data_IF_094470319407
#
_entry.id   IF_094470319407
#
_cell.length_a   1.000
_cell.length_b   1.000
_cell.length_c   1.000
_cell.angle_alpha   90.00
_cell.angle_beta   90.00
_cell.angle_gamma   90.00
#
_symmetry.space_group_name_H-M   'P 1'
#
loop_
_entity.id
_entity.type
_entity.pdbx_description
1 polymer ?
#
# COMPACT_ATOMS: atom_id res chain seq x y z
N UNK A 1 -9.83 15.68 -1.24
CA UNK A 1 -8.87 15.82 -2.17
C UNK A 1 -9.56 14.28 -3.31
N UNK A 2 -9.63 13.81 -2.89
CA UNK A 2 -9.97 12.11 -2.89
C UNK A 2 -11.74 12.23 -3.46
N UNK A 3 -12.39 12.97 -3.00
CA UNK A 3 -14.25 13.40 -3.21
C UNK A 3 -13.72 14.34 -4.65
N UNK A 4 -12.86 15.09 -4.99
CA UNK A 4 -12.57 16.33 -5.88
C UNK A 4 -12.19 15.84 -7.09
N UNK A 5 -11.19 14.80 -7.01
CA UNK A 5 -10.47 13.78 -7.91
C UNK A 5 -11.60 13.39 -8.65
N UNK A 6 -12.22 12.48 -7.92
CA UNK A 6 -13.19 11.78 -8.34
C UNK A 6 -14.67 12.09 -8.65
N UNK A 7 -14.96 13.71 -8.43
CA UNK A 7 -16.04 14.17 -9.25
C UNK A 7 -15.71 15.16 -10.32
N UNK A 8 -14.25 15.22 -10.54
CA UNK A 8 -13.55 15.82 -11.60
C UNK A 8 -12.88 14.58 -12.84
N UNK A 9 -13.15 13.45 -12.43
CA UNK A 9 -12.52 12.30 -13.18
C UNK A 9 -11.54 12.01 -13.81
N UNK A 10 -10.78 12.66 -12.31
CA UNK A 10 -8.75 12.97 -12.99
C UNK A 10 -8.42 11.50 -12.11
N UNK A 11 -7.77 10.84 -12.51
CA UNK A 11 -6.79 9.72 -11.60
C UNK A 11 -6.38 9.97 -10.61
N UNK A 12 -5.88 8.49 -9.25
CA UNK A 12 -5.01 9.63 -8.26
C UNK A 12 -4.48 8.53 -8.26
N UNK A 13 -3.43 8.61 -7.60
CA UNK A 13 -2.91 7.95 -6.25
C UNK A 13 -2.67 8.10 -5.13
N UNK A 14 -3.07 7.35 -3.86
CA UNK A 14 -2.98 7.90 -2.17
C UNK A 14 -2.07 6.74 -1.89
N UNK A 15 -0.90 7.36 -1.19
CA UNK A 15 0.02 6.81 -0.47
C UNK A 15 -0.06 7.29 0.62
N UNK A 16 0.49 6.83 2.32
CA UNK A 16 0.63 6.59 3.50
C UNK A 16 0.06 5.94 4.18
N UNK A 17 0.77 5.90 5.58
CA UNK A 17 0.59 5.04 6.38
C UNK A 17 -0.27 5.49 7.62
N UNK A 18 -0.77 6.22 7.38
CA UNK A 18 -2.54 6.45 7.74
C UNK A 18 -3.68 6.40 7.13
N UNK A 19 -3.36 6.19 5.80
CA UNK A 19 -4.70 5.06 4.72
C UNK A 19 -4.74 3.81 5.51
N UNK A 20 -6.06 3.64 5.81
CA UNK A 20 -6.94 2.46 6.72
C UNK A 20 -7.30 1.42 5.48
N UNK A 21 -6.44 0.80 5.61
CA UNK A 21 -7.48 -0.52 4.13
C UNK A 21 -8.93 -0.55 4.33
N UNK A 22 -9.85 -0.10 3.73
CA UNK A 22 -11.65 -0.27 3.63
C UNK A 22 -12.05 -0.56 2.04
N UNK A 23 -13.03 -1.58 2.61
CA UNK A 23 -13.70 -1.77 1.15
C UNK A 23 -14.75 0.11 0.48
N UNK A 24 -15.22 0.44 1.28
CA UNK A 24 -15.60 1.40 1.21
C UNK A 24 -14.99 2.69 0.70
N UNK A 25 -13.84 2.92 0.61
CA UNK A 25 -13.04 4.01 -0.32
C UNK A 25 -13.16 3.14 -1.58
N UNK A 26 -12.84 2.18 -2.12
CA UNK A 26 -12.83 1.34 -3.33
C UNK A 26 -14.08 1.31 -3.79
N UNK A 27 -15.41 1.31 -3.50
CA UNK A 27 -16.69 1.16 -3.54
C UNK A 27 -16.98 2.56 -3.91
N UNK A 28 -16.80 3.10 -3.05
CA UNK A 28 -17.25 5.11 -3.50
C UNK A 28 -16.89 5.22 -4.39
N UNK A 29 -15.47 4.32 -5.48
CA UNK A 29 -14.41 4.71 -6.58
C UNK A 29 -15.47 4.20 -7.80
N UNK A 30 -16.07 3.12 -7.52
CA UNK A 30 -16.28 1.72 -8.23
C UNK A 30 -17.85 2.34 -8.67
N UNK A 31 -18.86 2.86 -8.04
CA UNK A 31 -19.91 3.03 -7.61
C UNK A 31 -20.32 4.15 -8.49
N UNK A 32 -19.23 5.10 -9.29
CA UNK A 32 -19.33 5.87 -10.02
C UNK A 32 -18.73 5.78 -11.16
N UNK A 33 -18.56 4.44 -11.36
CA UNK A 33 -17.81 3.87 -12.58
C UNK A 33 -16.11 4.20 -13.19
N UNK A 34 -15.99 4.27 -12.03
CA UNK A 34 -14.03 4.24 -11.99
C UNK A 34 -13.98 3.06 -11.70
N UNK A 35 -12.52 2.88 -11.92
CA UNK A 35 -11.47 1.39 -11.11
C UNK A 35 -10.67 1.95 -10.18
N UNK A 36 -10.40 1.28 -8.86
CA UNK A 36 -10.14 1.65 -8.31
C UNK A 36 -9.27 -0.01 -7.51
N UNK A 37 -8.40 -0.06 -7.40
CA UNK A 37 -7.06 -1.02 -6.58
C UNK A 37 -6.96 -0.25 -4.99
N UNK A 38 -7.02 -1.54 -4.10
CA UNK A 38 -6.58 -1.40 -2.81
C UNK A 38 -4.97 -1.89 -2.57
N UNK A 39 -3.68 -1.63 -2.19
CA UNK A 39 -2.68 -2.10 -2.27
C UNK A 39 -2.17 -1.97 -0.68
N UNK A 40 -1.85 -3.23 0.07
CA UNK A 40 -0.94 -3.14 1.00
C UNK A 40 0.90 -3.69 0.75
N UNK A 41 1.29 -2.69 0.69
CA UNK A 41 3.01 -3.10 0.67
C UNK A 41 3.39 -3.52 1.96
N UNK A 42 4.25 -4.43 1.88
CA UNK A 42 4.86 -5.49 3.15
C UNK A 42 6.05 -5.57 3.04
N UNK A 43 6.38 -5.86 4.07
CA UNK A 43 8.18 -6.70 3.91
C UNK A 43 8.04 -8.15 5.13
N UNK A 44 7.84 -8.91 4.55
CA UNK A 44 7.25 -10.20 5.67
C UNK A 44 8.35 -10.61 6.08
N UNK A 45 9.96 -10.70 5.72
CA UNK A 45 11.38 -11.29 6.36
C UNK A 45 11.40 -9.70 7.47
N UNK A 46 11.69 -9.80 9.12
CA UNK A 46 11.80 -8.63 9.57
C UNK A 46 13.34 -8.45 9.17
N UNK A 47 14.65 -8.98 9.75
CA UNK A 47 16.13 -8.81 8.71
C UNK A 47 15.77 -7.70 7.57
N UNK A 48 15.44 -8.86 6.82
CA UNK A 48 15.25 -7.29 5.25
C UNK A 48 14.39 -6.61 5.85
N UNK A 49 13.91 -6.44 6.21
CA UNK A 49 13.04 -5.20 6.71
C UNK A 49 13.89 -4.11 7.00
N UNK A 50 14.87 -4.86 8.42
CA UNK A 50 15.62 -3.71 9.54
C UNK A 50 16.51 -3.43 8.01
N UNK A 51 17.13 -4.37 7.56
CA UNK A 51 18.65 -3.94 6.54
C UNK A 51 17.58 -2.97 5.12
N UNK A 52 16.63 -2.76 5.04
CA UNK A 52 15.83 -1.66 4.28
C UNK A 52 15.39 0.08 4.81
N UNK A 53 15.49 -0.35 6.43
CA UNK A 53 15.50 0.95 7.27
C UNK A 53 16.87 1.65 7.46
N UNK A 54 18.13 0.73 7.38
CA UNK A 54 19.94 1.02 7.45
C UNK A 54 20.00 1.50 6.24
N UNK A 55 19.50 0.83 5.29
CA UNK A 55 19.90 1.43 3.99
C UNK A 55 19.61 2.57 3.42
N UNK A 56 18.19 3.20 3.88
CA UNK A 56 17.33 4.62 3.64
C UNK A 56 18.31 5.30 4.18
N UNK A 57 19.05 5.25 5.93
CA UNK A 57 19.54 6.31 5.82
C UNK A 57 20.80 7.10 5.20
N UNK A 58 21.63 5.94 4.66
CA UNK A 58 22.56 6.35 3.98
C UNK A 58 22.33 7.48 2.73
N UNK A 59 21.17 7.49 2.20
CA UNK A 59 20.28 8.43 1.25
C UNK A 59 20.05 9.77 2.16
N UNK A 60 19.23 9.80 3.00
CA UNK A 60 18.17 10.40 3.39
C UNK A 60 18.54 11.48 4.85
N UNK A 61 19.87 10.95 5.47
CA UNK A 61 19.89 12.20 6.83
C UNK A 61 18.71 11.77 7.57
N UNK A 62 17.99 10.78 7.99
CA UNK A 62 16.93 10.71 8.79
C UNK A 62 17.30 9.85 10.33
N UNK A 63 16.97 9.80 10.69
CA UNK A 63 17.62 8.90 11.96
C UNK A 63 16.37 7.20 12.03
N UNK A 64 17.47 6.27 11.61
CA UNK A 64 16.73 5.05 11.94
C UNK A 64 17.08 4.50 13.30
N UNK A 65 18.32 4.96 13.74
CA UNK A 65 18.30 4.81 15.41
C UNK A 65 16.94 4.96 15.93
N UNK A 66 15.83 5.78 15.92
CA UNK A 66 14.84 6.21 16.42
C UNK A 66 13.87 4.63 15.77
N UNK A 67 13.97 4.58 14.89
CA UNK A 67 12.92 3.91 13.52
C UNK A 67 13.28 2.22 14.42
N UNK A 68 14.87 2.01 14.67
CA UNK A 68 15.31 0.92 14.81
C UNK A 68 14.93 0.66 16.27
N UNK A 69 15.02 1.49 17.37
CA UNK A 69 14.37 1.15 18.43
C UNK A 69 13.00 1.15 18.30
N UNK A 70 12.38 1.44 17.53
CA UNK A 70 10.47 1.13 17.36
C UNK A 70 10.35 0.44 16.65
N UNK A 71 11.09 -0.58 16.35
CA UNK A 71 11.23 -1.89 15.04
C UNK A 71 9.91 -2.40 15.27
N UNK A 72 10.05 -2.90 16.46
CA UNK A 72 8.73 -4.03 17.30
C UNK A 72 7.40 -3.23 16.80
N UNK A 73 7.17 -2.00 17.07
CA UNK A 73 6.02 -1.31 16.76
C UNK A 73 5.61 -0.80 15.54
N UNK A 74 7.07 -1.07 14.38
CA UNK A 74 6.35 -0.46 12.89
C UNK A 74 5.95 -2.21 12.57
N UNK A 75 6.70 -3.14 13.15
CA UNK A 75 6.01 -4.28 12.79
C UNK A 75 4.98 -4.50 13.16
N UNK A 76 3.96 -4.17 14.41
CA UNK A 76 3.01 -4.29 14.40
C UNK A 76 1.68 -3.30 14.19
N UNK A 77 2.53 -2.48 13.71
CA UNK A 77 1.57 -1.37 13.15
C UNK A 77 1.32 -2.23 11.59
N UNK A 78 2.97 -2.71 10.73
CA UNK A 78 2.54 -3.39 9.92
C UNK A 78 1.38 -4.58 10.01
N UNK A 79 1.30 -5.39 10.73
CA UNK A 79 0.58 -6.44 10.67
C UNK A 79 -0.87 -5.89 10.94
N UNK A 80 -1.14 -5.12 11.78
CA UNK A 80 -2.16 -4.50 11.52
C UNK A 80 -3.06 -4.11 10.59
N UNK A 81 -2.29 -2.95 9.80
CA UNK A 81 -2.10 -3.10 8.12
C UNK A 81 -2.92 -4.21 7.44
N UNK A 82 -2.12 -5.73 7.66
CA UNK A 82 -2.03 -6.47 6.63
C UNK A 82 -3.69 -6.85 7.17
N UNK A 83 -3.66 -6.99 8.30
CA UNK A 83 -5.13 -7.83 9.06
C UNK A 83 -6.64 -6.96 8.57
N UNK A 84 -6.13 -5.57 8.62
CA UNK A 84 -7.46 -5.06 7.71
C UNK A 84 -7.35 -5.07 6.20
N UNK A 85 -6.25 -5.13 5.71
CA UNK A 85 -6.54 -5.29 4.07
C UNK A 85 -7.14 -6.54 3.56
N UNK A 86 -6.52 -7.71 4.52
CA UNK A 86 -7.63 -9.06 4.17
C UNK A 86 -8.96 -8.71 4.46
N UNK A 87 -9.10 -8.08 5.31
CA UNK A 87 -10.59 -8.24 5.60
C UNK A 87 -11.02 -6.95 4.59
N UNK A 88 -10.73 -6.59 4.27
CA UNK A 88 -11.24 -5.17 2.97
C UNK A 88 -10.85 -5.25 1.66
N UNK A 89 -11.10 -6.20 0.90
CA UNK A 89 -10.61 -6.17 -1.19
C UNK A 89 -9.43 -5.63 -1.27
N UNK A 90 -8.42 -5.75 -0.68
CA UNK A 90 -7.10 -5.08 -0.71
C UNK A 90 -6.10 -5.76 -0.79
N UNK A 91 -5.17 -6.31 -1.79
CA UNK A 91 -4.18 -6.96 -2.20
C UNK A 91 -2.78 -6.50 -1.16
N UNK A 92 -2.71 -7.71 -0.63
CA UNK A 92 -1.50 -7.67 0.39
C UNK A 92 0.00 -8.40 -0.51
N UNK A 93 0.77 -7.53 -0.77
CA UNK A 93 2.08 -7.46 -1.32
C UNK A 93 3.11 -7.66 -0.81
N UNK A 94 4.22 -8.77 -1.14
CA UNK A 94 5.66 -8.78 -0.38
C UNK A 94 6.14 -8.01 -0.97
N UNK A 95 7.09 -7.03 -1.02
CA UNK A 95 8.04 -6.29 -1.61
C UNK A 95 9.17 -6.79 -1.61
N UNK A 96 9.55 -7.79 -0.86
CA UNK A 96 10.99 -8.10 -0.81
C UNK A 96 11.96 -8.61 -2.15
N UNK A 97 11.07 -9.16 -2.80
CA UNK A 97 11.96 -10.02 -4.37
C UNK A 97 11.48 -8.18 -5.26
N UNK A 98 12.56 -7.61 -5.30
CA UNK A 98 12.26 -6.19 -6.36
C UNK A 98 12.26 -7.01 -7.66
N UNK A 99 11.32 -6.10 -8.62
CA UNK A 99 10.78 -6.53 -9.70
C UNK A 99 9.74 -6.88 -9.95
N UNK A 100 9.32 -7.98 -9.44
CA UNK A 100 8.12 -8.88 -9.94
C UNK A 100 6.45 -7.96 -8.45
N UNK A 101 7.23 -7.38 -7.96
CA UNK A 101 6.02 -6.36 -7.40
C UNK A 101 5.08 -5.07 -8.23
N UNK A 102 5.80 -4.99 -9.46
CA UNK A 102 5.46 -3.63 -10.27
C UNK A 102 4.43 -4.45 -11.49
N UNK A 103 5.05 -5.87 -11.64
CA UNK A 103 4.34 -6.91 -12.65
C UNK A 103 3.06 -7.55 -11.53
N UNK A 104 3.02 -7.63 -10.54
CA UNK A 104 1.73 -7.77 -9.62
C UNK A 104 0.39 -6.51 -9.22
N UNK A 105 1.41 -5.41 -9.54
CA UNK A 105 0.12 -4.05 -9.58
C UNK A 105 -0.64 -3.94 -10.71
N UNK A 106 0.31 -4.02 -11.56
CA UNK A 106 -0.44 -4.31 -13.04
C UNK A 106 -1.09 -5.15 -13.31
N UNK A 107 -1.26 -6.66 -12.74
CA UNK A 107 -2.08 -7.58 -12.99
C UNK A 107 -3.16 -7.03 -12.30
N UNK A 108 -3.04 -6.81 -11.10
CA UNK A 108 -4.07 -6.62 -10.63
C UNK A 108 -5.27 -5.19 -10.53
N UNK A 109 -4.35 -4.32 -11.52
CA UNK A 109 -4.99 -2.95 -12.11
C UNK A 109 -5.79 -3.65 -13.46
N UNK A 110 -5.25 -4.33 -14.27
CA UNK A 110 -6.04 -4.65 -15.39
C UNK A 110 -6.75 -5.92 -14.94
N UNK A 111 -6.82 -6.63 -14.01
CA UNK A 111 -8.06 -7.35 -13.17
C UNK A 111 -9.17 -6.14 -13.10
N UNK A 112 -8.57 -5.22 -12.52
CA UNK A 112 -10.37 -4.49 -11.87
C UNK A 112 -10.52 -3.83 -13.36
N UNK A 113 -9.78 -3.47 -14.44
CA UNK A 113 -10.02 -2.21 -15.67
C UNK A 113 -11.14 -3.49 -16.65
N UNK A 114 -10.60 -4.74 -16.81
CA UNK A 114 -11.67 -5.37 -17.41
C UNK A 114 -12.92 -6.26 -16.92
N UNK A 115 -13.23 -5.47 -15.68
CA UNK A 115 -14.35 -5.87 -15.10
C UNK A 115 -15.52 -4.48 -15.50
N UNK A 116 -14.88 -3.47 -16.03
CA UNK A 116 -15.88 -2.91 -16.35
C UNK A 116 -16.02 -2.83 -17.65
N UNK A 117 -15.52 -3.25 -18.70
CA UNK A 117 -15.97 -3.85 -19.89
C UNK A 117 -16.94 -5.11 -19.87
#
# INVERSE_FOLDING_TARGET
MISRARREGIDLIVEGAHIIPSNRILQDWKNQGGVAIGLTLTIENPSIHQERIEAREVNTHRGASRYLASFERIRAIQTALITRAKGSNWKVIDTHLQGEFVEKVRQQFDEEWYKLR
#
